data_IF_360040612837
#
_entry.id   IF_360040612837
#
_cell.length_a   1.000
_cell.length_b   1.000
_cell.length_c   1.000
_cell.angle_alpha   90.00
_cell.angle_beta   90.00
_cell.angle_gamma   90.00
#
_symmetry.space_group_name_H-M   'P 1'
#
loop_
_entity.id
_entity.type
_entity.pdbx_description
1 polymer ?
#
# COMPACT_ATOMS: atom_id res chain seq x y z
N UNK A 1 -37.76 -62.68 -7.50
CA UNK A 1 -38.48 -62.59 -9.19
C UNK A 1 -38.13 -61.55 -10.04
N UNK A 2 -37.72 -62.17 -11.02
CA UNK A 2 -37.71 -60.69 -12.19
C UNK A 2 -39.15 -60.66 -12.65
N UNK A 3 -39.83 -60.30 -13.83
CA UNK A 3 -38.85 -60.24 -15.01
C UNK A 3 -38.54 -59.36 -16.01
N UNK A 4 -37.81 -58.71 -17.11
CA UNK A 4 -37.42 -57.86 -17.72
C UNK A 4 -38.69 -57.87 -18.74
N UNK A 5 -38.25 -56.65 -19.57
CA UNK A 5 -39.28 -56.62 -20.86
C UNK A 5 -38.36 -55.82 -22.28
N UNK A 6 -37.59 -56.42 -22.85
CA UNK A 6 -37.15 -55.49 -24.09
C UNK A 6 -38.04 -55.76 -25.26
N UNK A 7 -38.17 -54.73 -25.94
CA UNK A 7 -38.10 -55.02 -27.69
C UNK A 7 -38.20 -52.68 -28.20
N UNK A 8 -37.97 -52.47 -29.33
CA UNK A 8 -36.75 -53.10 -30.32
C UNK A 8 -37.03 -51.97 -31.33
N UNK A 9 -36.19 -51.65 -31.91
CA UNK A 9 -35.59 -51.19 -33.27
C UNK A 9 -36.85 -50.69 -34.21
N UNK A 10 -36.92 -49.69 -34.87
CA UNK A 10 -37.29 -49.34 -36.33
C UNK A 10 -36.15 -47.95 -36.67
N UNK A 11 -35.81 -48.69 -37.81
CA UNK A 11 -34.96 -47.12 -39.06
C UNK A 11 -35.97 -46.84 -39.74
N UNK A 12 -36.08 -45.41 -39.96
CA UNK A 12 -36.23 -44.96 -40.91
C UNK A 12 -35.29 -43.45 -41.85
N UNK A 13 -34.51 -43.93 -42.83
CA UNK A 13 -34.22 -42.68 -43.04
C UNK A 13 -34.89 -42.33 -44.16
N UNK A 14 -35.32 -41.23 -44.66
CA UNK A 14 -35.20 -40.45 -46.00
C UNK A 14 -34.63 -38.66 -46.08
N UNK A 15 -33.38 -38.65 -46.91
CA UNK A 15 -33.28 -37.56 -47.55
C UNK A 15 -34.04 -36.77 -48.31
N UNK A 16 -34.03 -35.40 -47.70
CA UNK A 16 -34.18 -34.58 -49.32
C UNK A 16 -33.44 -33.02 -48.44
N UNK A 17 -32.44 -32.70 -49.92
CA UNK A 17 -32.19 -31.77 -50.13
C UNK A 17 -32.78 -30.27 -50.20
N UNK A 18 -32.76 -29.39 -49.60
CA UNK A 18 -33.01 -27.83 -50.75
C UNK A 18 -32.08 -26.62 -50.04
N UNK A 19 -31.36 -25.94 -50.83
CA UNK A 19 -30.52 -25.22 -50.55
C UNK A 19 -31.45 -24.12 -50.62
N UNK A 20 -31.30 -23.01 -49.87
CA UNK A 20 -31.69 -21.60 -49.94
C UNK A 20 -30.10 -20.39 -49.18
N UNK A 21 -29.96 -20.07 -49.98
CA UNK A 21 -29.03 -18.85 -49.89
C UNK A 21 -29.84 -18.07 -49.26
N UNK A 22 -29.36 -17.05 -47.70
CA UNK A 22 -29.80 -16.15 -47.23
C UNK A 22 -28.52 -15.59 -46.23
N UNK A 23 -27.90 -14.64 -47.06
CA UNK A 23 -27.36 -13.89 -46.18
C UNK A 23 -26.83 -13.15 -44.66
N UNK A 24 -26.50 -14.05 -43.75
CA UNK A 24 -26.74 -13.63 -42.45
C UNK A 24 -24.89 -12.74 -42.43
N UNK A 25 -25.62 -11.40 -41.87
CA UNK A 25 -24.11 -10.59 -41.74
C UNK A 25 -24.08 -11.60 -40.31
N UNK A 26 -22.49 -12.09 -40.22
CA UNK A 26 -21.82 -12.64 -39.90
C UNK A 26 -21.25 -11.05 -38.36
N UNK A 27 -22.12 -11.19 -37.63
CA UNK A 27 -21.45 -10.91 -35.96
C UNK A 27 -20.30 -11.75 -35.67
N UNK A 28 -19.15 -11.07 -36.13
CA UNK A 28 -18.13 -11.49 -35.46
C UNK A 28 -18.08 -11.39 -33.56
N UNK A 29 -18.87 -12.08 -33.11
CA UNK A 29 -18.58 -12.21 -31.64
C UNK A 29 -16.98 -12.50 -31.57
N UNK A 30 -16.10 -12.00 -31.36
CA UNK A 30 -14.69 -11.62 -31.09
C UNK A 30 -14.82 -11.86 -29.41
N UNK A 31 -15.22 -13.28 -29.01
CA UNK A 31 -15.09 -13.18 -27.65
C UNK A 31 -13.25 -12.74 -27.30
N UNK A 32 -13.15 -11.39 -27.36
CA UNK A 32 -11.64 -11.13 -27.60
C UNK A 32 -11.49 -11.44 -25.81
N UNK A 33 -10.50 -12.33 -25.55
CA UNK A 33 -9.45 -12.37 -24.18
C UNK A 33 -9.69 -11.24 -23.57
N UNK A 34 -10.44 -11.18 -22.31
CA UNK A 34 -10.23 -10.17 -21.66
C UNK A 34 -8.72 -9.31 -21.54
N UNK A 35 -8.20 -8.22 -21.76
CA UNK A 35 -6.71 -7.59 -21.52
C UNK A 35 -6.72 -7.54 -19.94
N UNK A 36 -5.38 -8.63 -19.67
CA UNK A 36 -4.47 -8.40 -18.30
C UNK A 36 -3.59 -7.54 -17.97
N UNK A 37 -3.74 -7.09 -17.02
CA UNK A 37 -3.03 -5.97 -15.96
C UNK A 37 -2.20 -6.81 -15.07
N UNK A 38 -0.98 -7.21 -14.91
CA UNK A 38 -0.12 -7.77 -13.58
C UNK A 38 0.08 -6.50 -12.79
N UNK A 39 -0.25 -6.72 -12.10
CA UNK A 39 0.59 -5.57 -10.66
C UNK A 39 1.07 -6.68 -9.64
N UNK A 40 2.08 -6.50 -8.86
CA UNK A 40 2.50 -7.02 -7.40
C UNK A 40 3.46 -5.68 -6.41
N UNK A 41 3.81 -6.40 -5.59
CA UNK A 41 4.61 -5.94 -4.86
C UNK A 41 4.25 -5.44 -3.36
N UNK A 42 4.20 -4.39 -3.13
CA UNK A 42 3.99 -3.30 -1.51
C UNK A 42 2.94 -3.88 -0.44
N UNK A 43 2.62 -4.49 0.40
CA UNK A 43 1.62 -4.86 1.25
C UNK A 43 0.92 -3.94 1.15
N UNK A 44 1.77 -2.48 2.19
CA UNK A 44 1.12 -1.24 2.07
C UNK A 44 0.64 -0.48 1.11
N UNK A 45 0.42 -1.20 -0.36
CA UNK A 45 -0.28 -0.32 -1.24
C UNK A 45 -1.11 -1.02 -1.54
N UNK A 46 -0.82 -2.51 -1.87
CA UNK A 46 -1.74 -3.15 -2.19
C UNK A 46 -3.37 -3.21 -1.78
N UNK A 47 -3.96 -2.38 -0.52
CA UNK A 47 -5.03 -1.50 -0.72
C UNK A 47 -5.63 -1.06 -1.63
N UNK A 48 -4.90 0.09 -1.69
CA UNK A 48 -5.02 1.18 -2.51
C UNK A 48 -5.36 0.50 -3.78
N UNK A 49 -4.25 -0.24 -4.14
CA UNK A 49 -4.40 -1.05 -5.69
C UNK A 49 -5.43 -2.15 -6.24
N UNK A 50 -5.70 -2.47 -5.09
CA UNK A 50 -6.62 -3.66 -5.28
C UNK A 50 -8.27 -2.88 -5.06
N UNK A 51 -8.38 -1.71 -4.29
CA UNK A 51 -9.80 -0.70 -4.52
C UNK A 51 -9.80 -0.09 -5.86
N UNK A 52 -8.85 0.72 -6.14
CA UNK A 52 -8.61 1.00 -7.84
C UNK A 52 -8.87 -0.02 -8.45
N UNK A 53 -8.42 -1.05 -8.50
CA UNK A 53 -8.32 -2.50 -9.54
C UNK A 53 -10.00 -2.96 -9.78
N UNK A 54 -10.81 -2.66 -9.07
CA UNK A 54 -11.80 -3.61 -8.28
C UNK A 54 -13.00 -2.33 -9.49
N UNK A 55 -12.74 -1.21 -8.90
CA UNK A 55 -13.68 0.25 -9.43
C UNK A 55 -13.59 -0.31 -10.97
N UNK A 56 -11.80 -0.28 -11.27
CA UNK A 56 -11.68 -0.04 -12.78
C UNK A 56 -12.50 -1.17 -13.63
N UNK A 57 -12.27 -2.32 -13.07
CA UNK A 57 -12.88 -3.69 -13.54
C UNK A 57 -14.58 -3.68 -13.93
N UNK A 58 -14.82 -3.16 -12.38
CA UNK A 58 -16.55 -2.47 -12.60
C UNK A 58 -16.80 -1.50 -13.59
N UNK A 59 -16.04 -0.74 -14.30
CA UNK A 59 -16.65 0.37 -15.04
C UNK A 59 -16.26 -0.73 -16.60
N UNK A 60 -15.43 -1.10 -16.57
CA UNK A 60 -15.21 -2.03 -17.67
C UNK A 60 -15.76 -3.31 -17.92
N UNK A 61 -16.71 -3.58 -16.97
CA UNK A 61 -17.48 -4.95 -17.86
C UNK A 61 -17.08 -6.33 -17.74
N UNK A 62 -16.08 -6.08 -17.54
CA UNK A 62 -15.19 -7.68 -17.66
C UNK A 62 -14.39 -7.71 -18.75
N UNK A 63 -14.19 -6.28 -19.29
CA UNK A 63 -13.18 -6.42 -20.61
C UNK A 63 -11.36 -6.26 -20.11
N UNK A 64 -11.74 -6.32 -18.68
CA UNK A 64 -10.23 -6.32 -18.74
C UNK A 64 -9.94 -6.84 -17.09
N UNK A 65 -8.54 -7.58 -17.17
CA UNK A 65 -8.87 -8.12 -15.99
C UNK A 65 -7.54 -8.02 -15.16
N UNK A 66 -7.58 -7.48 -13.91
CA UNK A 66 -6.81 -6.29 -13.02
C UNK A 66 -6.21 -7.11 -11.93
N UNK A 67 -4.77 -7.99 -11.89
CA UNK A 67 -4.07 -8.86 -10.96
C UNK A 67 -3.66 -8.15 -10.00
N UNK A 68 -3.13 -8.49 -8.84
CA UNK A 68 -2.60 -7.72 -7.86
C UNK A 68 -2.02 -8.46 -7.08
N UNK A 69 -0.89 -8.59 -6.93
CA UNK A 69 0.20 -9.15 -6.43
C UNK A 69 0.34 -8.78 -4.79
N UNK A 70 0.72 -9.19 -3.88
CA UNK A 70 1.56 -9.22 -2.94
C UNK A 70 2.86 -10.14 -2.28
N UNK A 71 3.60 -9.55 -2.89
CA UNK A 71 5.39 -9.96 -2.55
C UNK A 71 6.23 -9.10 -2.11
N UNK A 72 5.43 -8.43 -1.30
CA UNK A 72 6.55 -6.98 -0.78
C UNK A 72 7.47 -5.58 -1.92
N UNK A 73 7.37 -5.04 -1.37
CA UNK A 73 8.49 -3.74 -3.14
C UNK A 73 9.59 -4.33 -2.98
N UNK A 74 10.32 -5.36 -2.63
CA UNK A 74 11.20 -5.77 -3.44
C UNK A 74 11.15 -6.82 -3.98
N UNK A 75 9.83 -7.22 -3.83
CA UNK A 75 9.73 -8.63 -4.65
C UNK A 75 8.90 -8.53 -6.09
N UNK A 76 8.39 -7.18 -5.66
CA UNK A 76 7.48 -5.93 -6.67
C UNK A 76 8.81 -5.44 -7.58
N UNK A 77 9.45 -4.82 -7.18
CA UNK A 77 10.71 -4.46 -8.12
C UNK A 77 11.79 -5.91 -8.87
N UNK A 78 11.90 -6.70 -8.24
CA UNK A 78 12.53 -8.20 -8.70
C UNK A 78 11.20 -8.47 -9.91
N UNK A 79 10.14 -8.74 -10.15
CA UNK A 79 9.46 -8.91 -11.12
C UNK A 79 9.17 -7.84 -11.96
N UNK A 80 9.62 -6.62 -11.58
CA UNK A 80 9.63 -5.57 -12.60
C UNK A 80 10.33 -5.35 -13.51
N UNK A 81 11.68 -5.30 -12.77
CA UNK A 81 13.13 -5.15 -13.94
C UNK A 81 13.14 -6.27 -14.35
N UNK A 82 12.31 -7.47 -14.31
CA UNK A 82 12.31 -8.40 -15.39
C UNK A 82 11.51 -8.31 -16.48
N UNK A 83 10.20 -7.56 -16.32
CA UNK A 83 9.14 -7.23 -17.24
C UNK A 83 8.44 -8.68 -17.03
N UNK A 84 8.24 -8.42 -15.83
CA UNK A 84 6.56 -9.82 -15.62
C UNK A 84 5.89 -9.04 -15.50
N UNK A 85 5.44 -8.06 -14.72
CA UNK A 85 3.99 -6.91 -14.09
C UNK A 85 4.55 -5.91 -15.34
N UNK A 86 3.35 -5.30 -15.04
CA UNK A 86 3.25 -4.02 -15.81
C UNK A 86 3.13 -3.04 -14.76
N UNK A 87 2.81 -3.24 -13.61
CA UNK A 87 3.04 -2.07 -12.16
C UNK A 87 3.67 -2.61 -11.28
N UNK A 88 4.49 -1.62 -10.46
CA UNK A 88 5.07 -2.34 -9.00
C UNK A 88 4.45 -1.32 -8.30
N UNK A 89 3.58 -2.17 -7.08
CA UNK A 89 3.29 -1.39 -6.19
C UNK A 89 4.57 -0.73 -5.39
N UNK A 90 4.77 0.10 -5.17
CA UNK A 90 6.28 0.55 -3.75
C UNK A 90 5.72 0.81 -2.60
N UNK A 91 6.06 0.74 -1.31
CA UNK A 91 6.32 1.94 -0.11
C UNK A 91 7.16 2.47 0.05
N UNK A 92 8.48 2.64 -0.89
CA UNK A 92 9.67 2.69 -0.89
C UNK A 92 9.58 3.68 -2.27
N UNK A 93 11.18 4.58 -2.75
CA UNK A 93 11.40 4.61 -4.11
C UNK A 93 12.42 3.45 -4.42
N UNK A 94 12.48 3.29 -5.31
CA UNK A 94 13.44 2.28 -6.20
C UNK A 94 14.98 2.88 -5.90
N UNK A 95 15.28 1.75 -6.13
CA UNK A 95 17.05 1.80 -5.08
C UNK A 95 17.73 1.64 -6.22
N UNK A 96 19.04 1.84 -6.49
CA UNK A 96 19.99 2.56 -7.13
C UNK A 96 20.64 0.83 -7.77
N UNK A 97 20.52 -0.15 -6.95
CA UNK A 97 20.70 -1.73 -7.63
C UNK A 97 19.06 -2.27 -8.69
N UNK A 98 18.42 -1.21 -8.36
CA UNK A 98 16.84 -2.10 -8.83
C UNK A 98 16.80 -0.73 -10.16
N UNK A 99 17.72 0.36 -10.20
CA UNK A 99 17.86 1.22 -11.33
C UNK A 99 18.44 0.71 -11.89
N UNK A 100 19.98 -0.29 -11.86
CA UNK A 100 20.88 -0.99 -12.48
C UNK A 100 20.37 -2.25 -13.39
N UNK A 101 19.78 -2.94 -12.29
CA UNK A 101 18.83 -3.72 -13.13
C UNK A 101 17.50 -3.57 -14.06
N UNK A 102 16.60 -2.53 -14.27
CA UNK A 102 15.66 -2.03 -14.95
C UNK A 102 16.49 -1.58 -15.94
N UNK A 103 17.88 -0.64 -15.60
CA UNK A 103 18.61 -0.80 -17.08
C UNK A 103 19.16 -1.41 -17.89
N UNK A 104 19.69 -2.71 -17.06
CA UNK A 104 20.47 -3.96 -17.65
C UNK A 104 19.40 -4.56 -18.43
N UNK A 105 18.35 -4.56 -18.45
CA UNK A 105 17.11 -5.24 -18.97
C UNK A 105 16.28 -4.49 -19.75
N UNK A 106 16.80 -3.52 -19.89
CA UNK A 106 15.89 -2.25 -20.54
C UNK A 106 14.03 -1.82 -20.39
N UNK A 107 14.41 -1.79 -19.25
CA UNK A 107 13.42 -1.49 -18.57
C UNK A 107 13.10 -0.05 -18.36
N UNK A 108 12.62 0.67 -19.16
CA UNK A 108 11.70 1.94 -18.48
C UNK A 108 10.78 2.15 -17.58
N UNK A 109 10.98 3.12 -16.46
CA UNK A 109 9.88 3.19 -15.86
C UNK A 109 8.94 4.78 -15.61
N UNK A 110 8.12 4.79 -15.41
CA UNK A 110 7.68 5.70 -14.68
C UNK A 110 6.88 5.88 -13.44
N UNK A 111 7.47 6.93 -12.62
CA UNK A 111 6.98 6.63 -10.92
C UNK A 111 6.03 7.82 -10.80
N UNK A 112 4.95 7.42 -10.18
CA UNK A 112 3.91 7.97 -9.36
C UNK A 112 3.82 8.52 -8.19
N UNK A 113 4.16 8.73 -7.54
CA UNK A 113 3.55 9.11 -6.00
C UNK A 113 2.16 9.17 -6.04
N UNK A 114 1.46 8.40 -4.84
CA UNK A 114 -0.56 7.95 -4.73
C UNK A 114 -0.60 8.25 -3.70
N UNK A 115 -0.46 8.10 -2.38
CA UNK A 115 -0.95 8.42 -1.20
C UNK A 115 0.37 8.76 -0.38
N UNK A 116 0.30 9.09 1.24
CA UNK A 116 1.01 8.81 1.89
C UNK A 116 0.35 8.09 2.66
N UNK A 117 1.53 7.02 3.33
CA UNK A 117 1.02 6.46 4.37
C UNK A 117 1.24 6.86 5.87
N UNK A 118 1.21 6.94 6.97
CA UNK A 118 1.15 7.76 8.68
C UNK A 118 0.90 6.76 9.63
N UNK A 119 1.90 6.93 10.29
CA UNK A 119 1.36 5.71 11.89
C UNK A 119 1.06 6.87 13.23
N UNK A 120 0.43 6.70 13.63
CA UNK A 120 0.57 7.14 14.80
C UNK A 120 0.19 6.05 15.88
N UNK A 121 1.64 6.98 16.80
CA UNK A 121 1.95 6.30 18.30
C UNK A 121 0.43 6.65 19.12
N UNK A 122 0.14 5.91 20.04
CA UNK A 122 -1.40 6.66 20.74
C UNK A 122 -1.06 5.86 22.28
N UNK A 123 -1.52 6.74 22.83
CA UNK A 123 -1.71 6.35 24.59
C UNK A 123 -3.33 6.48 25.08
N UNK A 124 -4.02 5.93 26.07
CA UNK A 124 -4.95 6.46 26.52
C UNK A 124 -4.98 7.66 26.91
N UNK A 125 -5.92 8.43 26.99
CA UNK A 125 -6.17 10.05 27.09
C UNK A 125 -5.63 9.97 28.92
N UNK A 126 -6.25 9.13 29.92
CA UNK A 126 -5.80 9.21 31.38
C UNK A 126 -4.44 8.85 31.39
N UNK A 127 -3.49 8.94 30.59
CA UNK A 127 -2.07 8.54 30.75
C UNK A 127 -1.53 9.93 30.69
N UNK A 128 -1.20 10.80 31.56
CA UNK A 128 -0.74 12.41 31.66
C UNK A 128 0.74 12.27 31.49
N UNK A 129 1.50 11.50 31.66
CA UNK A 129 2.73 11.12 31.68
C UNK A 129 3.71 11.59 30.26
N UNK A 130 2.94 10.72 29.45
CA UNK A 130 3.38 10.46 28.32
C UNK A 130 3.26 11.83 26.77
N UNK A 131 3.70 12.42 26.50
CA UNK A 131 3.73 13.79 25.57
C UNK A 131 4.49 13.63 24.22
N UNK A 132 5.08 12.96 24.69
CA UNK A 132 6.30 12.48 23.32
C UNK A 132 7.47 11.71 23.76
N UNK A 133 7.65 11.27 22.96
CA UNK A 133 8.70 9.70 22.39
C UNK A 133 9.62 10.68 21.41
N UNK A 134 10.72 10.18 21.80
CA UNK A 134 12.23 9.57 20.65
C UNK A 134 11.90 8.12 20.04
N UNK A 135 12.09 8.22 18.66
CA UNK A 135 12.12 7.34 17.60
C UNK A 135 13.77 6.08 18.77
N UNK A 136 14.56 6.55 19.64
CA UNK A 136 14.88 5.78 20.45
C UNK A 136 14.51 5.32 21.41
N UNK A 137 13.66 6.18 22.10
CA UNK A 137 12.79 5.40 23.12
C UNK A 137 11.70 4.23 22.56
N UNK A 138 11.30 4.48 21.40
CA UNK A 138 10.14 3.58 20.78
C UNK A 138 10.93 2.15 20.14
N UNK A 139 12.17 2.35 19.69
CA UNK A 139 12.78 1.06 19.20
C UNK A 139 13.45 0.51 20.60
N UNK A 140 13.87 1.15 21.94
CA UNK A 140 14.26 0.33 23.14
C UNK A 140 12.83 -0.52 23.46
N UNK A 141 11.30 0.06 23.05
CA UNK A 141 10.56 -0.59 23.59
C UNK A 141 10.01 -1.82 22.46
N UNK A 142 9.88 -1.81 21.55
CA UNK A 142 9.43 -2.37 20.12
C UNK A 142 10.80 -3.43 19.78
N UNK A 143 11.79 -2.80 20.38
CA UNK A 143 12.81 -4.64 19.35
C UNK A 143 12.84 -5.60 19.73
N UNK A 144 13.13 -6.90 18.94
CA UNK A 144 13.20 -8.17 19.56
C UNK A 144 13.95 -8.08 20.70
N UNK A 145 15.23 -7.87 21.31
CA UNK A 145 15.57 -7.88 22.77
C UNK A 145 15.07 -7.12 23.48
N UNK A 146 14.00 -6.24 23.13
CA UNK A 146 12.86 -5.72 24.74
C UNK A 146 11.92 -6.95 24.92
N UNK A 147 11.76 -7.95 24.63
CA UNK A 147 10.85 -8.41 25.06
C UNK A 147 11.05 -9.48 26.12
N UNK A 148 9.90 -9.39 27.42
CA UNK A 148 10.20 -9.89 28.56
C UNK A 148 11.23 -9.06 29.71
N UNK A 149 11.88 -7.94 28.96
CA UNK A 149 12.88 -6.98 29.72
C UNK A 149 12.40 -5.39 29.64
N UNK A 150 11.60 -5.05 28.83
CA UNK A 150 11.21 -3.28 29.26
C UNK A 150 9.64 -3.98 29.19
N UNK A 151 9.21 -3.92 30.25
CA UNK A 151 7.69 -4.24 30.57
C UNK A 151 6.82 -3.10 31.31
N UNK A 152 7.59 -1.93 32.15
CA UNK A 152 7.59 -0.82 32.96
C UNK A 152 7.37 0.58 32.27
N UNK A 153 6.58 1.58 32.18
CA UNK A 153 7.14 2.54 31.76
C UNK A 153 7.98 3.79 32.40
N UNK A 154 8.48 3.21 33.80
CA UNK A 154 9.74 3.46 34.25
C UNK A 154 11.16 3.27 33.93
N UNK A 155 11.02 2.30 32.99
CA UNK A 155 12.36 2.09 32.08
C UNK A 155 12.85 2.24 31.17
N UNK A 156 11.61 3.25 30.24
CA UNK A 156 11.85 3.95 29.56
C UNK A 156 11.68 5.59 29.63
N UNK A 157 11.56 6.08 31.08
CA UNK A 157 12.02 7.40 31.52
C UNK A 157 11.76 7.02 32.58
N UNK A 158 12.75 6.86 33.93
CA UNK A 158 12.82 7.32 35.12
C UNK A 158 11.85 7.88 36.23
N UNK A 159 11.50 8.86 35.39
CA UNK A 159 10.65 9.59 36.25
C UNK A 159 8.53 9.67 35.87
N UNK A 160 8.73 8.67 35.20
CA UNK A 160 7.57 7.56 34.51
C UNK A 160 6.90 6.69 35.48
N UNK A 161 5.44 6.12 35.63
CA UNK A 161 5.28 5.24 36.54
C UNK A 161 5.44 4.08 36.86
N UNK A 162 5.76 3.55 37.62
CA UNK A 162 6.53 1.88 37.83
C UNK A 162 5.22 0.89 37.45
N UNK A 163 4.62 1.69 36.70
CA UNK A 163 3.21 0.60 35.71
C UNK A 163 3.23 -0.39 34.27
N UNK A 164 2.84 -1.23 34.66
CA UNK A 164 3.03 -2.04 33.54
C UNK A 164 2.43 -1.32 32.05
N UNK A 165 3.93 -1.77 31.19
CA UNK A 165 3.52 -1.41 29.88
C UNK A 165 1.88 -2.49 29.09
N UNK A 166 0.98 -1.72 28.70
CA UNK A 166 0.58 -2.68 27.74
C UNK A 166 0.42 -2.65 26.34
N UNK A 167 0.80 -3.23 25.83
CA UNK A 167 1.66 -2.91 24.22
C UNK A 167 0.43 -3.38 23.59
N UNK A 168 -0.23 -2.54 22.16
CA UNK A 168 -1.00 -2.74 21.04
C UNK A 168 -0.47 -2.62 19.79
N UNK A 169 -0.53 -3.55 18.82
CA UNK A 169 0.35 -3.33 17.57
C UNK A 169 -0.11 -4.06 16.59
N UNK A 170 -0.49 -3.57 15.19
CA UNK A 170 -0.65 -4.46 14.01
C UNK A 170 0.19 -5.83 14.08
N UNK A 171 -0.80 -6.82 13.48
CA UNK A 171 0.14 -8.28 13.55
C UNK A 171 0.77 -8.24 12.21
N UNK A 172 1.77 -9.65 12.26
CA UNK A 172 2.58 -9.87 11.44
C UNK A 172 2.25 -9.71 9.82
N UNK A 173 0.86 -10.18 9.10
CA UNK A 173 0.51 -10.14 8.10
C UNK A 173 0.42 -8.40 7.49
N UNK A 174 0.17 -7.56 8.44
CA UNK A 174 -0.06 -5.94 8.05
C UNK A 174 1.26 -5.20 7.58
N UNK A 175 0.83 -4.27 6.56
CA UNK A 175 1.88 -3.40 5.63
C UNK A 175 1.97 -2.23 6.98
N UNK A 176 1.24 -2.21 8.16
CA UNK A 176 1.47 -0.93 9.11
C UNK A 176 2.52 -1.49 10.36
N UNK A 177 2.56 -2.92 9.98
CA UNK A 177 3.69 -3.42 11.18
C UNK A 177 5.03 -3.91 10.07
N UNK A 178 5.38 -3.66 9.15
CA UNK A 178 6.31 -3.94 7.69
C UNK A 178 6.73 -2.42 8.48
N UNK A 179 6.22 -1.34 7.95
CA UNK A 179 6.56 -0.09 8.35
C UNK A 179 6.82 0.50 9.36
N UNK A 180 6.21 0.18 10.65
CA UNK A 180 6.31 0.72 12.05
C UNK A 180 7.86 -0.19 12.65
N UNK A 181 8.02 -1.71 11.92
CA UNK A 181 9.09 -1.85 12.42
C UNK A 181 10.68 -1.93 11.88
N UNK A 182 10.19 -1.16 10.10
CA UNK A 182 11.55 -1.19 9.69
C UNK A 182 11.53 0.96 10.13
N UNK A 183 10.42 1.62 10.62
CA UNK A 183 11.07 2.79 10.44
C UNK A 183 11.39 2.91 12.22
N UNK A 184 11.27 1.93 13.27
CA UNK A 184 11.49 2.25 14.38
C UNK A 184 12.77 1.33 14.73
N UNK A 185 12.77 0.32 14.54
CA UNK A 185 13.69 -0.99 14.30
C UNK A 185 15.00 -1.06 13.51
N UNK A 186 14.93 -0.50 12.26
CA UNK A 186 15.60 -0.24 11.24
C UNK A 186 15.70 -1.35 10.09
N UNK A 187 14.37 -2.56 10.44
CA UNK A 187 14.12 -3.34 9.86
C UNK A 187 12.78 -4.20 9.94
N UNK A 188 12.31 -4.13 8.76
CA UNK A 188 10.60 -4.88 8.65
C UNK A 188 10.90 -5.73 9.53
N UNK A 189 9.92 -6.46 10.11
CA UNK A 189 9.30 -7.34 11.02
C UNK A 189 10.33 -7.71 12.18
N UNK A 190 11.13 -7.21 12.48
CA UNK A 190 11.83 -6.67 13.37
C UNK A 190 11.15 -5.83 14.59
N UNK A 191 10.50 -6.86 15.16
CA UNK A 191 9.78 -6.50 16.78
C UNK A 191 9.70 -7.58 17.78
N UNK A 192 9.68 -7.26 19.04
CA UNK A 192 8.92 -8.17 19.94
C UNK A 192 8.19 -9.02 19.81
N UNK A 193 7.70 -10.11 20.68
CA UNK A 193 6.28 -11.05 19.91
C UNK A 193 5.27 -11.00 21.57
N UNK A 194 5.97 -10.36 22.68
CA UNK A 194 4.97 -10.33 23.42
C UNK A 194 4.03 -9.08 23.69
N UNK A 195 3.11 -8.64 22.86
CA UNK A 195 2.72 -7.26 22.69
C UNK A 195 0.87 -8.12 22.15
N UNK A 196 -0.24 -7.08 22.35
CA UNK A 196 -1.45 -7.63 21.82
C UNK A 196 -1.33 -7.60 20.47
N UNK A 197 -1.55 -8.29 19.26
CA UNK A 197 -1.51 -7.94 17.92
C UNK A 197 -2.80 -8.71 17.31
N UNK A 198 -2.96 -7.68 16.40
CA UNK A 198 -4.46 -7.50 15.35
C UNK A 198 -3.94 -7.17 14.16
N UNK A 199 -5.12 -8.17 13.30
CA UNK A 199 -4.73 -7.57 11.95
C UNK A 199 -6.32 -6.68 11.67
N UNK A 200 -6.88 -6.37 13.14
CA UNK A 200 -7.78 -5.28 12.78
C UNK A 200 -7.62 -4.22 13.72
N UNK A 201 -7.60 -3.16 13.35
CA UNK A 201 -7.17 -2.05 13.50
C UNK A 201 -8.30 -1.55 14.67
N UNK A 202 -9.48 -2.00 14.48
CA UNK A 202 -10.49 -1.86 15.70
C UNK A 202 -10.24 -2.42 17.15
N UNK A 203 -9.26 -3.39 16.92
CA UNK A 203 -8.92 -4.52 18.08
C UNK A 203 -7.94 -3.20 18.91
N UNK A 204 -7.02 -2.73 18.26
CA UNK A 204 -6.13 -1.94 18.73
C UNK A 204 -6.75 -0.86 19.36
N UNK A 205 -7.32 -0.32 18.87
CA UNK A 205 -8.20 0.87 19.58
C UNK A 205 -8.99 1.07 20.48
N UNK A 206 -9.88 -0.38 20.80
CA UNK A 206 -10.34 -0.56 21.56
C UNK A 206 -9.42 -0.69 23.13
N UNK A 207 -8.44 -1.50 22.77
CA UNK A 207 -7.32 -1.72 24.00
C UNK A 207 -6.62 -0.84 24.25
N UNK A 208 -6.50 0.10 23.49
CA UNK A 208 -6.01 1.69 23.77
C UNK A 208 -6.98 2.30 25.39
N UNK A 209 -8.20 2.10 24.34
CA UNK A 209 -9.43 2.85 24.88
C UNK A 209 -9.82 2.64 26.00
N UNK A 210 -9.79 1.61 26.55
CA UNK A 210 -10.14 0.44 27.40
C UNK A 210 -8.64 0.65 28.67
N UNK A 211 -7.30 0.84 28.42
CA UNK A 211 -6.19 0.24 29.71
C UNK A 211 -5.50 2.30 29.27
N UNK A 212 -5.33 2.76 30.99
CA UNK A 212 -4.70 3.82 30.64
C UNK A 212 -2.88 3.41 30.45
N UNK A 213 -2.47 2.85 30.81
CA UNK A 213 -0.91 1.95 30.63
C UNK A 213 -0.92 1.63 29.14
N UNK A 214 -2.09 1.81 28.64
CA UNK A 214 -1.40 1.38 26.95
C UNK A 214 -0.51 2.10 26.08
N UNK A 215 0.26 1.53 25.42
CA UNK A 215 0.77 2.21 24.09
C UNK A 215 0.82 1.46 23.23
N UNK A 216 0.51 2.10 22.16
CA UNK A 216 0.32 1.52 20.88
C UNK A 216 0.41 2.04 19.29
N UNK A 217 0.46 1.11 18.51
CA UNK A 217 0.25 2.45 16.81
C UNK A 217 -0.63 1.90 15.75
N UNK A 218 -1.04 2.53 15.26
CA UNK A 218 -2.03 2.70 14.41
C UNK A 218 -2.04 3.51 13.30
N UNK A 219 -2.55 3.41 11.72
CA UNK A 219 -2.98 4.09 11.07
C UNK A 219 -3.20 5.36 11.41
N UNK A 220 -3.34 6.87 10.74
CA UNK A 220 -3.64 8.02 11.27
C UNK A 220 -5.05 7.89 11.04
N UNK A 221 -5.28 7.58 10.00
CA UNK A 221 -7.00 7.14 9.33
C UNK A 221 -7.88 6.59 10.28
N UNK A 222 -7.10 5.82 11.45
CA UNK A 222 -7.97 5.36 12.65
C UNK A 222 -7.91 5.93 13.81
N UNK A 223 -6.68 6.84 13.71
CA UNK A 223 -6.65 7.53 15.19
C UNK A 223 -7.75 8.84 14.97
N UNK A 224 -7.17 9.32 14.15
CA UNK A 224 -8.03 10.80 13.62
C UNK A 224 -10.06 10.77 14.09
N UNK A 225 -10.37 9.50 13.85
CA UNK A 225 -11.81 9.33 14.45
C UNK A 225 -12.02 9.44 15.75
N UNK A 226 -10.92 8.47 16.24
CA UNK A 226 -10.80 8.34 17.73
C UNK A 226 -9.87 9.23 18.70
N UNK A 227 -9.76 10.68 18.21
CA UNK A 227 -9.00 11.22 19.00
C UNK A 227 -9.27 12.04 19.94
N UNK A 228 -10.47 11.67 20.22
CA UNK A 228 -11.35 12.56 21.87
C UNK A 228 -10.80 11.28 22.33
N UNK A 229 -11.00 10.00 22.27
CA UNK A 229 -10.86 8.48 22.94
C UNK A 229 -9.32 8.11 23.04
N UNK A 230 -8.02 8.88 22.38
CA UNK A 230 -7.11 8.24 22.25
C UNK A 230 -6.24 9.88 22.05
N UNK A 231 -5.23 9.77 23.08
CA UNK A 231 -4.47 11.06 22.85
C UNK A 231 -2.66 10.23 21.55
N UNK A 232 -2.51 10.98 21.00
CA UNK A 232 -1.23 11.00 19.66
C UNK A 232 -0.13 11.07 20.82
N UNK A 233 0.97 10.58 20.51
CA UNK A 233 2.33 10.85 21.15
C UNK A 233 3.12 11.83 19.81
N UNK A 234 3.54 12.43 20.11
CA UNK A 234 4.51 13.38 19.65
C UNK A 234 5.82 12.13 19.46
N UNK A 235 6.31 12.53 17.89
CA UNK A 235 7.31 12.05 17.35
C UNK A 235 8.91 12.95 17.87
N UNK A 236 10.09 12.68 18.17
CA UNK A 236 10.96 13.47 18.48
C UNK A 236 12.04 11.87 17.67
N UNK A 237 12.70 12.80 16.20
CA UNK A 237 13.52 11.99 15.36
C UNK A 237 15.13 12.67 15.23
N UNK A 238 16.39 12.47 15.81
CA UNK A 238 17.24 12.96 15.75
C UNK A 238 17.45 13.53 13.91
N UNK A 239 17.28 12.73 12.91
CA UNK A 239 17.28 13.01 11.93
C UNK A 239 16.78 13.59 11.14
N UNK A 240 15.75 14.08 11.46
CA UNK A 240 14.56 14.96 11.48
C UNK A 240 15.03 16.44 10.47
N UNK A 241 14.39 17.03 9.74
CA UNK A 241 15.24 18.32 9.48
C UNK A 241 14.14 19.24 10.45
N UNK A 242 13.59 19.12 11.30
CA UNK A 242 12.92 19.58 11.93
C UNK A 242 13.20 19.16 13.53
N UNK A 243 13.74 20.53 14.14
CA UNK A 243 13.77 19.78 15.25
C UNK A 243 12.41 19.54 16.29
N UNK A 244 12.84 19.03 17.24
CA UNK A 244 11.38 19.12 18.41
C UNK A 244 10.42 18.03 18.10
N UNK A 245 9.56 17.56 19.38
CA UNK A 245 8.39 16.52 18.79
C UNK A 245 7.03 16.75 17.85
N UNK A 246 7.09 16.15 16.67
CA UNK A 246 6.16 16.62 16.01
C UNK A 246 5.21 15.28 16.04
N UNK A 247 3.80 16.10 16.21
CA UNK A 247 2.01 15.27 16.19
C UNK A 247 1.96 14.80 14.52
N UNK A 248 1.56 13.83 14.87
CA UNK A 248 1.09 13.40 13.42
C UNK A 248 0.09 14.24 13.09
N UNK A 249 -0.66 14.95 12.11
CA UNK A 249 -1.54 15.38 11.19
C UNK A 249 -1.36 15.42 9.94
N UNK A 250 -2.40 15.63 8.75
CA UNK A 250 -2.01 15.89 8.09
C UNK A 250 -1.02 16.41 7.28
N UNK A 251 -1.29 18.29 7.90
CA UNK A 251 -0.23 19.28 7.22
C UNK A 251 1.09 18.74 7.70
N UNK A 252 1.62 18.51 8.72
CA UNK A 252 2.23 17.48 9.13
C UNK A 252 3.68 16.39 8.45
N UNK A 253 2.17 15.86 7.60
CA UNK A 253 2.41 14.42 6.71
C UNK A 253 3.18 15.13 5.57
N UNK A 254 2.14 16.09 4.87
CA UNK A 254 2.41 16.50 3.64
C UNK A 254 3.70 17.38 3.59
N UNK A 255 3.60 18.47 4.96
CA UNK A 255 5.19 19.16 4.88
C UNK A 255 6.12 18.70 4.69
N UNK A 256 6.20 17.03 5.03
CA UNK A 256 7.18 15.84 5.34
C UNK A 256 7.85 16.32 6.74
N UNK A 257 7.09 16.74 7.58
CA UNK A 257 7.99 17.05 8.96
C UNK A 257 7.68 16.01 9.86
N UNK A 258 6.49 15.34 9.78
CA UNK A 258 6.04 13.83 10.39
C UNK A 258 6.89 12.70 10.45
N UNK A 259 8.43 12.78 10.98
CA UNK A 259 8.83 11.85 10.60
C UNK A 259 9.74 10.98 11.59
N UNK A 260 10.18 9.51 11.68
CA UNK A 260 9.79 8.61 10.41
C UNK A 260 9.04 7.92 10.49
N UNK A 261 7.81 8.53 10.74
CA UNK A 261 6.35 7.80 10.52
C UNK A 261 5.41 8.24 9.76
N UNK A 262 6.07 8.82 8.38
CA UNK A 262 4.76 9.33 7.56
C UNK A 262 6.05 8.70 6.47
N UNK A 263 5.30 8.12 5.39
CA UNK A 263 6.19 7.94 4.05
C UNK A 263 5.21 8.33 2.85
N UNK A 264 5.90 8.92 1.66
CA UNK A 264 5.01 8.37 0.51
C UNK A 264 4.83 6.94 -0.25
N UNK A 265 4.18 6.73 -1.01
CA UNK A 265 3.55 5.41 -1.38
C UNK A 265 3.24 5.86 -3.34
N UNK A 266 3.64 4.64 -4.06
CA UNK A 266 4.15 4.79 -5.28
C UNK A 266 3.62 3.73 -6.03
N UNK A 267 3.66 3.86 -7.25
CA UNK A 267 3.36 2.77 -8.73
C UNK A 267 4.40 3.34 -9.39
N UNK A 268 5.40 2.34 -9.99
CA UNK A 268 5.92 2.49 -11.10
C UNK A 268 5.90 1.72 -11.87
N UNK A 269 5.15 2.16 -13.23
CA UNK A 269 4.52 1.74 -14.64
C UNK A 269 5.70 1.55 -15.35
N UNK A 270 5.54 0.19 -15.83
CA UNK A 270 6.52 -0.04 -17.28
C UNK A 270 6.00 0.94 -18.53
N UNK A 271 7.49 1.50 -18.83
CA UNK A 271 6.52 2.83 -20.31
C UNK A 271 6.70 2.04 -21.47
N UNK A 272 7.09 0.58 -21.60
CA UNK A 272 6.28 -0.65 -22.81
C UNK A 272 5.03 -0.95 -22.22
N UNK A 273 4.57 -1.29 -20.83
CA UNK A 273 3.43 -1.47 -20.95
C UNK A 273 2.29 -0.39 -21.19
N UNK A 274 2.55 0.84 -21.40
CA UNK A 274 1.64 2.36 -21.34
C UNK A 274 1.18 2.03 -23.12
N UNK A 275 2.43 1.26 -23.86
CA UNK A 275 1.90 1.08 -25.28
C UNK A 275 0.64 -0.13 -25.35
N UNK A 276 0.04 -0.45 -24.67
CA UNK A 276 -0.89 -1.35 -23.86
C UNK A 276 -2.48 -0.40 -23.73
N UNK A 277 -3.63 -0.44 -24.32
CA UNK A 277 -4.41 0.83 -24.13
C UNK A 277 -5.12 0.45 -22.40
N UNK A 278 -5.46 -0.87 -22.13
CA UNK A 278 -5.80 -1.10 -21.16
C UNK A 278 -5.61 -0.58 -20.02
N UNK A 279 -3.92 -0.86 -19.95
CA UNK A 279 -2.89 -0.27 -19.28
C UNK A 279 -2.52 1.52 -19.07
N UNK A 280 -2.80 1.88 -19.95
CA UNK A 280 -3.36 3.43 -20.33
C UNK A 280 -4.21 3.77 -19.61
N UNK A 281 -5.34 3.60 -19.56
CA UNK A 281 -7.00 3.45 -19.39
C UNK A 281 -6.75 2.94 -17.73
N UNK A 282 -5.87 1.99 -17.22
CA UNK A 282 -5.76 1.55 -15.97
C UNK A 282 -5.25 2.81 -15.27
N UNK A 283 -4.03 3.15 -15.29
CA UNK A 283 -3.19 4.07 -15.17
C UNK A 283 -3.62 5.80 -15.27
N UNK A 284 -4.12 5.97 -15.81
CA UNK A 284 -5.43 7.09 -16.09
C UNK A 284 -6.42 7.13 -15.14
N UNK A 285 -7.03 5.93 -15.14
CA UNK A 285 -8.13 5.86 -14.12
C UNK A 285 -7.62 5.82 -12.58
N UNK A 286 -6.36 5.20 -12.51
CA UNK A 286 -5.93 5.12 -11.01
C UNK A 286 -5.57 6.39 -10.20
N UNK A 287 -4.96 7.41 -11.32
CA UNK A 287 -4.71 9.11 -10.70
C UNK A 287 -5.80 9.63 -10.68
N UNK A 288 -6.82 9.50 -11.43
CA UNK A 288 -7.94 10.61 -11.07
C UNK A 288 -9.01 10.16 -9.95
N UNK A 289 -9.31 8.51 -9.59
CA UNK A 289 -10.19 8.06 -8.40
C UNK A 289 -9.08 8.00 -7.06
N UNK A 290 -7.64 8.10 -7.18
CA UNK A 290 -6.56 7.35 -6.19
C UNK A 290 -7.11 8.24 -4.80
N UNK A 291 -6.96 9.29 -5.21
CA UNK A 291 -7.63 10.53 -3.94
C UNK A 291 -8.70 10.24 -2.91
N UNK A 292 -9.80 9.81 -3.76
CA UNK A 292 -10.63 8.83 -2.70
C UNK A 292 -10.74 7.90 -2.08
N UNK A 293 -10.46 6.88 -3.05
CA UNK A 293 -10.49 5.33 -2.91
C UNK A 293 -9.18 5.45 -1.75
N UNK A 294 -7.98 6.31 -1.89
CA UNK A 294 -6.97 6.18 -0.49
C UNK A 294 -7.70 6.41 0.63
N UNK A 295 -8.57 7.44 0.52
CA UNK A 295 -9.17 7.91 2.06
C UNK A 295 -10.13 6.37 2.62
N UNK A 296 -10.78 5.89 1.54
CA UNK A 296 -11.72 4.60 1.87
C UNK A 296 -10.77 3.76 2.71
N UNK A 297 -9.93 3.15 1.86
CA UNK A 297 -9.05 2.10 2.59
C UNK A 297 -7.87 2.92 3.72
N UNK A 298 -8.60 3.78 4.45
CA UNK A 298 -7.31 4.60 5.30
C UNK A 298 -6.10 5.44 5.06
N UNK A 299 -5.82 5.81 3.85
CA UNK A 299 -4.60 6.05 3.72
C UNK A 299 -4.62 7.64 3.68
N UNK A 300 -3.90 8.51 3.59
CA UNK A 300 -3.82 10.15 3.26
C UNK A 300 -3.45 10.56 2.00
N UNK A 301 -4.58 10.92 1.06
CA UNK A 301 -4.20 11.35 -0.46
C UNK A 301 -3.52 12.61 -0.20
N UNK A 302 -2.85 12.82 -1.55
CA UNK A 302 -1.93 13.64 -2.31
C UNK A 302 -2.46 14.86 -2.07
N UNK A 303 -1.93 16.04 -2.48
CA UNK A 303 -2.14 17.23 -2.68
C UNK A 303 -2.68 17.39 -4.33
N UNK A 304 -3.94 17.83 -4.49
CA UNK A 304 -4.19 17.69 -6.36
C UNK A 304 -3.08 18.03 -6.75
N UNK A 305 -2.85 19.14 -6.89
CA UNK A 305 -1.66 19.52 -7.43
C UNK A 305 -0.38 18.11 -7.55
N UNK A 306 -0.07 17.49 -6.87
CA UNK A 306 0.83 16.44 -6.98
C UNK A 306 0.09 15.56 -8.11
N UNK A 307 -1.02 15.29 -7.63
CA UNK A 307 -2.16 14.15 -8.83
C UNK A 307 -2.03 14.65 -10.43
N UNK A 308 -1.80 15.84 -10.09
CA UNK A 308 -2.08 17.02 -11.57
C UNK A 308 -0.55 16.78 -12.40
N UNK A 309 0.25 16.97 -11.58
CA UNK A 309 2.08 16.49 -12.03
C UNK A 309 1.94 15.08 -12.33
N UNK A 310 1.55 14.66 -11.52
CA UNK A 310 1.44 12.51 -11.76
C UNK A 310 0.98 12.44 -13.26
N UNK A 311 0.11 13.10 -13.05
CA UNK A 311 -0.96 13.23 -15.01
C UNK A 311 -0.05 13.53 -15.65
N UNK A 312 0.76 14.66 -15.99
CA UNK A 312 1.23 15.42 -16.39
C UNK A 312 2.62 13.82 -16.92
N UNK A 313 3.24 13.70 -16.08
CA UNK A 313 4.61 12.77 -16.01
C UNK A 313 3.86 11.92 -16.86
N UNK A 314 2.51 11.13 -16.50
CA UNK A 314 1.88 10.03 -17.28
C UNK A 314 1.78 10.29 -18.56
N UNK A 315 1.36 11.61 -19.23
CA UNK A 315 0.65 11.80 -20.43
C UNK A 315 2.08 12.24 -21.70
N UNK A 316 3.25 12.57 -20.49
CA UNK A 316 4.24 13.09 -21.40
C UNK A 316 5.11 12.22 -21.16
N UNK A 317 5.18 10.69 -20.96
CA UNK A 317 5.94 8.89 -20.50
C UNK A 317 7.04 9.89 -19.87
N UNK A 318 7.40 10.73 -19.48
CA UNK A 318 8.28 10.88 -18.84
C UNK A 318 9.10 9.79 -17.74
N UNK A 319 10.09 9.26 -17.97
CA UNK A 319 10.53 7.93 -17.39
C UNK A 319 11.32 8.66 -16.81
N UNK A 320 11.89 7.69 -15.33
CA UNK A 320 12.49 7.57 -14.40
C UNK A 320 11.97 7.93 -13.03
N UNK A 321 12.97 7.93 -11.94
CA UNK A 321 12.99 8.41 -10.62
C UNK A 321 13.23 10.14 -10.10
N UNK A 322 12.30 10.93 -9.61
CA UNK A 322 12.63 12.23 -8.64
C UNK A 322 14.00 11.31 -7.68
N UNK A 323 14.08 10.55 -7.13
CA UNK A 323 15.40 10.46 -6.11
C UNK A 323 16.63 9.85 -6.20
N UNK A 324 16.34 9.24 -7.78
CA UNK A 324 18.04 9.05 -8.15
C UNK A 324 18.55 7.60 -7.57
N UNK A 325 17.45 6.87 -7.02
CA UNK A 325 17.88 5.68 -6.41
C UNK A 325 18.34 5.43 -4.62
N UNK A 326 18.34 6.50 -4.10
CA UNK A 326 18.25 6.91 -2.62
C UNK A 326 17.26 7.52 -2.09
N UNK A 327 16.76 6.85 -1.34
CA UNK A 327 15.41 7.23 -0.48
C UNK A 327 16.32 8.49 0.34
N UNK A 328 14.69 10.05 0.29
CA UNK A 328 14.99 11.12 0.95
C UNK A 328 13.84 10.53 2.07
N UNK A 329 13.86 11.17 3.19
CA UNK A 329 12.73 11.13 4.53
C UNK A 329 12.42 12.47 4.18
N UNK A 330 11.21 12.87 4.54
CA UNK A 330 10.93 14.28 4.59
C UNK A 330 10.93 15.61 3.39
N UNK A 331 10.94 15.11 2.38
CA UNK A 331 10.66 15.35 1.05
C UNK A 331 9.23 15.83 0.94
N UNK A 332 9.00 16.90 0.82
CA UNK A 332 7.42 17.21 -0.06
C UNK A 332 7.47 16.36 -1.38
N UNK A 333 5.98 15.91 -2.00
CA UNK A 333 5.84 15.55 -2.76
C UNK A 333 5.65 16.06 -3.82
N UNK A 334 5.60 17.49 -3.76
CA UNK A 334 5.61 18.03 -5.03
C UNK A 334 7.42 18.42 -5.40
N UNK A 335 8.09 18.35 -4.24
CA UNK A 335 9.27 18.71 -4.81
C UNK A 335 9.98 17.52 -5.83
N UNK A 336 9.38 16.46 -4.93
CA UNK A 336 9.55 15.16 -5.98
C UNK A 336 9.34 15.35 -7.17
N UNK A 337 8.21 15.76 -7.33
CA UNK A 337 7.82 15.49 -8.90
C UNK A 337 8.59 16.93 -9.85
N UNK A 338 8.85 17.73 -9.28
CA UNK A 338 9.22 18.74 -9.79
C UNK A 338 10.83 18.63 -10.09
N UNK A 339 11.20 17.71 -9.50
CA UNK A 339 12.82 17.19 -10.37
C UNK A 339 12.94 16.35 -11.37
N UNK A 340 14.25 17.10 -11.98
CA UNK A 340 14.13 16.05 -13.56
C UNK A 340 14.85 14.77 -13.36
N UNK A 341 13.87 13.59 -13.35
CA UNK A 341 14.17 12.12 -13.57
C UNK A 341 15.29 11.59 -13.79
N UNK A 342 15.09 10.83 -12.78
CA UNK A 342 16.97 10.15 -13.47
C UNK A 342 16.40 8.67 -13.70
N UNK A 343 16.92 8.45 -14.91
CA UNK A 343 17.22 6.75 -15.36
C UNK A 343 17.88 6.33 -14.77
#
# INVERSE_FOLDING_TARGET
MAPAFKLAVAFIAICAVLSSACGGRGGTNSSGEAAVIKIDGSSTVFPITEAVAEEFQTEKRGAVNVTVGISGTGGGFKKFVRGEIDVADASRPILTEEMAQAKANGIEYIELPIAFDALTVVVNPQNDWVTSMTVAELKKVWEPDAQGKITHWNQIRPEWPKEKIALFGAGADSGTFDYFTEAICGKPKASRGDYTASEDDNVLVQGVEGNKFALGYIPYAYFAPHSARMKAVAIEWEKNKVQGAILPSPENVLAGTYNPLSRPLFIYVSRKSMDKPAVKEFVDFYLKHVATLAKEVKYLPLPETAYQMAMTRVSSLQTGTGFGGVPEVGLPVEEILKRPPKA
#
